data_IF_877303689751
#
_entry.id   IF_877303689751
#
_cell.length_a   1.000
_cell.length_b   1.000
_cell.length_c   1.000
_cell.angle_alpha   90.00
_cell.angle_beta   90.00
_cell.angle_gamma   90.00
#
_symmetry.space_group_name_H-M   'P 1'
#
loop_
_entity.id
_entity.type
_entity.pdbx_description
1 polymer ?
#
# COMPACT_ATOMS: atom_id res chain seq x y z
N UNK A 1 1.19 58.96 51.95
CA UNK A 1 0.98 57.53 51.24
C UNK A 1 0.53 56.95 52.63
N UNK A 2 -0.47 55.79 52.82
CA UNK A 2 -1.00 54.94 53.92
C UNK A 2 0.12 53.98 53.90
N UNK A 3 0.79 53.38 55.33
CA UNK A 3 1.37 53.03 55.27
C UNK A 3 1.71 51.60 54.53
N UNK A 4 0.29 50.79 54.07
CA UNK A 4 0.30 49.68 54.07
C UNK A 4 0.29 49.79 52.48
N UNK A 5 -0.12 50.80 51.89
CA UNK A 5 0.05 50.90 50.69
C UNK A 5 1.65 50.48 49.80
N UNK A 6 2.80 51.30 50.76
CA UNK A 6 3.92 50.98 50.64
C UNK A 6 4.77 50.09 50.69
N UNK A 7 3.89 48.84 51.67
CA UNK A 7 4.86 47.60 51.68
C UNK A 7 3.73 46.34 50.78
N UNK A 8 2.85 46.34 50.37
CA UNK A 8 2.13 45.96 49.16
C UNK A 8 2.81 46.50 47.82
N UNK A 9 3.58 48.16 47.34
CA UNK A 9 4.48 47.93 46.54
C UNK A 9 6.09 47.31 46.82
N UNK A 10 6.15 47.43 47.72
CA UNK A 10 7.36 46.28 47.80
C UNK A 10 7.68 45.18 47.85
N UNK A 11 6.33 43.96 48.55
CA UNK A 11 5.99 42.92 48.16
C UNK A 11 6.21 42.53 46.55
N UNK A 12 5.10 43.63 45.73
CA UNK A 12 4.74 43.35 44.09
C UNK A 12 6.57 43.55 43.61
N UNK A 13 7.40 44.49 43.71
CA UNK A 13 8.54 44.67 43.71
C UNK A 13 9.75 43.33 43.76
N UNK A 14 9.25 42.29 44.95
CA UNK A 14 10.79 41.75 45.25
C UNK A 14 9.86 40.74 44.84
N UNK A 15 8.39 40.17 44.28
CA UNK A 15 7.90 39.32 43.57
C UNK A 15 8.22 39.80 41.92
N UNK A 16 8.25 40.57 41.46
CA UNK A 16 8.83 41.10 39.93
C UNK A 16 9.77 40.81 39.87
N UNK A 17 10.47 41.46 40.92
CA UNK A 17 12.68 40.63 40.66
C UNK A 17 12.65 38.93 40.56
N UNK A 18 11.88 38.51 41.56
CA UNK A 18 12.20 37.41 41.68
C UNK A 18 11.81 36.57 40.63
N UNK A 19 10.58 36.49 39.74
CA UNK A 19 10.35 35.98 38.57
C UNK A 19 11.12 36.27 37.38
N UNK A 20 11.51 37.85 37.78
CA UNK A 20 12.66 38.36 36.51
C UNK A 20 14.32 37.22 36.79
N UNK A 21 14.41 37.25 37.87
CA UNK A 21 15.76 36.54 38.15
C UNK A 21 15.48 34.89 38.10
N UNK A 22 14.10 34.19 38.74
CA UNK A 22 14.14 33.27 37.68
C UNK A 22 13.97 32.91 36.04
N UNK A 23 13.75 33.45 35.44
CA UNK A 23 13.72 33.73 34.09
C UNK A 23 14.46 33.88 33.55
N UNK A 24 15.75 34.65 33.84
CA UNK A 24 17.07 34.95 33.41
C UNK A 24 17.40 33.72 34.00
N UNK A 25 17.75 33.47 34.34
CA UNK A 25 18.41 31.81 35.18
C UNK A 25 17.84 30.45 34.58
N UNK A 26 17.02 30.23 34.22
CA UNK A 26 16.31 29.45 33.36
C UNK A 26 17.23 29.20 31.67
N UNK A 27 18.43 28.09 31.71
CA UNK A 27 18.99 27.75 30.60
C UNK A 27 18.25 27.89 29.68
N UNK A 28 18.84 28.80 28.25
CA UNK A 28 18.03 28.97 27.38
C UNK A 28 18.77 27.47 26.18
N UNK A 29 18.12 27.03 26.03
CA UNK A 29 18.92 26.11 25.23
C UNK A 29 19.26 26.60 23.65
N UNK A 30 20.45 27.13 23.89
CA UNK A 30 21.24 27.60 22.13
C UNK A 30 20.65 26.49 21.17
N UNK A 31 20.28 26.79 20.41
CA UNK A 31 20.32 26.42 18.87
C UNK A 31 22.10 26.12 18.42
N UNK A 32 22.57 25.00 18.78
CA UNK A 32 23.71 25.10 17.67
C UNK A 32 23.20 24.64 16.17
N UNK A 33 23.45 25.18 15.28
CA UNK A 33 23.51 24.74 13.98
C UNK A 33 24.32 24.47 13.67
N UNK A 34 24.79 23.04 13.45
CA UNK A 34 26.28 22.34 13.34
C UNK A 34 26.38 22.11 11.81
N UNK A 35 27.49 22.94 11.38
CA UNK A 35 28.04 22.37 9.95
C UNK A 35 28.59 20.90 9.60
N UNK A 36 27.86 20.29 8.95
CA UNK A 36 28.70 18.34 8.39
C UNK A 36 28.26 17.93 7.37
N UNK A 37 29.36 16.97 6.70
CA UNK A 37 29.14 16.93 5.59
C UNK A 37 29.26 15.55 5.40
N UNK A 38 28.59 14.57 4.69
CA UNK A 38 29.03 13.10 4.06
C UNK A 38 30.73 12.96 4.23
N UNK A 39 31.08 11.77 4.95
CA UNK A 39 32.97 11.28 4.30
C UNK A 39 33.32 12.60 5.17
N UNK A 40 33.33 13.18 6.31
CA UNK A 40 33.90 14.51 6.90
C UNK A 40 34.35 14.14 8.57
N UNK A 41 35.17 14.41 8.99
CA UNK A 41 35.32 14.23 10.15
C UNK A 41 34.63 14.97 11.11
N UNK A 42 33.85 14.92 12.37
CA UNK A 42 32.59 15.35 13.38
C UNK A 42 33.58 16.20 13.74
N UNK A 43 33.58 17.88 13.54
CA UNK A 43 34.38 18.93 14.38
C UNK A 43 34.36 19.61 15.74
N UNK A 44 33.12 19.07 16.04
CA UNK A 44 32.53 19.34 17.62
C UNK A 44 33.16 18.24 18.94
N UNK A 45 32.39 18.47 19.67
CA UNK A 45 32.23 18.15 21.02
C UNK A 45 31.49 16.86 20.71
N UNK A 46 31.45 16.00 21.27
CA UNK A 46 30.73 14.45 20.87
C UNK A 46 28.90 14.72 21.36
N UNK A 47 28.61 14.25 20.50
CA UNK A 47 26.95 14.79 20.63
C UNK A 47 26.33 13.86 21.22
N UNK A 48 25.45 14.06 22.11
CA UNK A 48 24.36 13.26 22.48
C UNK A 48 22.88 13.58 22.15
N UNK A 49 22.05 13.01 21.86
CA UNK A 49 20.59 13.11 21.87
C UNK A 49 19.85 14.11 23.42
N UNK A 50 19.56 15.01 23.53
CA UNK A 50 18.94 16.16 23.90
C UNK A 50 17.25 15.73 24.45
N UNK A 51 16.46 15.07 23.32
CA UNK A 51 15.32 14.51 23.25
C UNK A 51 15.14 13.38 22.80
N UNK A 52 14.36 12.57 22.64
CA UNK A 52 14.13 11.47 21.83
C UNK A 52 13.28 12.07 20.37
N UNK A 53 14.19 11.51 19.34
CA UNK A 53 13.81 11.96 18.08
C UNK A 53 13.70 10.95 16.61
N UNK A 54 12.81 10.72 16.03
CA UNK A 54 12.94 10.05 14.74
C UNK A 54 14.06 10.26 13.93
N UNK A 55 14.67 9.11 13.14
CA UNK A 55 15.33 9.29 11.92
C UNK A 55 14.52 8.85 10.81
N UNK A 56 14.27 10.24 9.77
CA UNK A 56 14.17 10.07 8.56
C UNK A 56 15.02 9.09 7.81
N UNK A 57 14.19 8.39 6.65
CA UNK A 57 14.86 7.33 5.80
C UNK A 57 15.33 8.66 4.59
N UNK A 58 16.09 8.50 3.97
CA UNK A 58 17.00 9.27 2.51
C UNK A 58 15.83 9.14 1.93
N UNK A 59 15.88 10.10 0.75
CA UNK A 59 15.08 10.01 -0.43
C UNK A 59 14.99 8.56 -1.15
N UNK A 60 15.94 8.29 -1.62
CA UNK A 60 17.17 7.11 -2.05
C UNK A 60 16.16 5.83 -1.43
N UNK A 61 15.87 5.45 0.02
CA UNK A 61 15.55 4.47 0.77
C UNK A 61 14.13 4.65 0.02
N UNK A 62 13.46 5.71 0.49
CA UNK A 62 11.68 5.61 0.28
C UNK A 62 11.26 5.75 -1.10
N UNK A 63 12.15 5.89 -1.88
CA UNK A 63 12.18 5.23 -3.04
C UNK A 63 11.98 4.15 -4.13
N UNK A 64 12.98 3.45 -3.19
CA UNK A 64 13.33 2.07 -3.64
C UNK A 64 11.81 1.14 -2.77
N UNK A 65 11.58 1.77 -1.53
CA UNK A 65 10.43 0.95 -1.05
C UNK A 65 9.09 0.69 -1.47
N UNK A 66 8.71 2.13 -2.38
CA UNK A 66 7.93 2.63 -2.97
C UNK A 66 8.00 1.81 -3.71
N UNK A 67 8.82 1.43 -4.54
CA UNK A 67 8.94 0.80 -5.68
C UNK A 67 8.58 -0.59 -5.70
N UNK A 68 9.53 -1.44 -4.36
CA UNK A 68 9.17 -2.59 -3.83
C UNK A 68 7.33 -2.73 -3.29
N UNK A 69 6.55 -1.69 -3.29
CA UNK A 69 6.00 -1.81 -2.60
C UNK A 69 4.36 -1.64 -3.41
N UNK A 70 4.92 -0.51 -4.69
CA UNK A 70 4.62 -0.78 -6.32
C UNK A 70 4.37 -2.03 -6.83
N UNK A 71 5.64 -2.68 -6.93
CA UNK A 71 5.84 -4.23 -7.74
C UNK A 71 4.99 -5.34 -6.79
N UNK A 72 5.20 -5.01 -6.03
CA UNK A 72 3.81 -6.16 -4.94
C UNK A 72 2.87 -5.82 -5.06
N UNK A 73 1.84 -5.12 -5.34
CA UNK A 73 0.55 -5.01 -5.95
C UNK A 73 0.12 -6.13 -6.79
N UNK A 74 -0.99 -6.14 -5.89
CA UNK A 74 -2.30 -7.03 -7.08
C UNK A 74 -3.24 -6.36 -7.32
N UNK A 75 -3.73 -6.55 -8.98
CA UNK A 75 -4.87 -5.80 -9.69
C UNK A 75 -5.88 -6.82 -9.16
N UNK A 76 -7.08 -6.13 -8.31
CA UNK A 76 -8.39 -6.92 -8.49
C UNK A 76 -9.28 -6.87 -9.55
N UNK A 77 -9.78 -7.99 -9.66
CA UNK A 77 -10.72 -8.33 -10.37
C UNK A 77 -11.79 -8.93 -9.83
N UNK A 78 -13.38 -8.47 -9.98
CA UNK A 78 -14.17 -9.10 -10.12
C UNK A 78 -14.82 -10.02 -10.34
N UNK A 79 -15.36 -11.68 -10.19
CA UNK A 79 -16.09 -12.06 -10.67
C UNK A 79 -17.57 -11.70 -11.32
N UNK A 80 -18.23 -11.54 -12.57
CA UNK A 80 -19.72 -11.30 -12.55
C UNK A 80 -20.21 -12.79 -13.05
N UNK A 81 -21.02 -13.13 -11.91
CA UNK A 81 -21.91 -14.08 -11.45
C UNK A 81 -22.43 -14.37 -12.89
N UNK A 82 -23.39 -13.29 -13.00
CA UNK A 82 -25.02 -13.17 -13.92
C UNK A 82 -24.29 -13.78 -15.43
N UNK A 83 -23.11 -13.20 -15.63
CA UNK A 83 -22.49 -13.74 -17.06
C UNK A 83 -22.58 -15.37 -17.26
N UNK A 84 -21.95 -15.89 -16.36
CA UNK A 84 -21.84 -17.30 -15.66
C UNK A 84 -23.57 -18.04 -16.25
N UNK A 85 -24.47 -17.34 -15.82
CA UNK A 85 -25.86 -17.80 -15.43
C UNK A 85 -26.55 -17.25 -16.13
N UNK A 86 -26.13 -16.10 -17.11
CA UNK A 86 -26.50 -16.41 -18.26
C UNK A 86 -26.28 -17.09 -19.85
N UNK A 87 -24.83 -17.55 -19.77
CA UNK A 87 -24.22 -18.42 -20.61
C UNK A 87 -24.77 -19.65 -20.08
N UNK A 88 -25.08 -20.60 -19.22
CA UNK A 88 -25.39 -21.77 -19.00
C UNK A 88 -26.65 -21.76 -19.49
N UNK A 89 -27.52 -20.54 -18.78
CA UNK A 89 -29.15 -20.76 -19.10
C UNK A 89 -29.26 -21.05 -20.85
N UNK A 90 -28.20 -20.29 -21.49
CA UNK A 90 -28.74 -19.60 -23.29
C UNK A 90 -28.17 -21.52 -23.54
N UNK A 91 -27.15 -21.98 -23.36
CA UNK A 91 -26.54 -23.28 -23.51
C UNK A 91 -27.78 -24.12 -23.60
N UNK A 92 -28.36 -24.16 -22.31
CA UNK A 92 -29.44 -25.19 -21.64
C UNK A 92 -30.46 -25.06 -22.65
N UNK A 93 -31.18 -24.10 -22.80
CA UNK A 93 -32.31 -23.55 -23.84
C UNK A 93 -31.78 -24.40 -24.72
N UNK A 94 -30.53 -23.84 -25.88
CA UNK A 94 -29.78 -24.39 -26.57
C UNK A 94 -29.58 -25.79 -26.96
N UNK A 95 -29.44 -26.25 -26.12
CA UNK A 95 -29.96 -27.75 -26.03
C UNK A 95 -31.36 -28.05 -26.48
N UNK A 96 -31.81 -27.78 -25.46
CA UNK A 96 -33.69 -28.23 -25.85
C UNK A 96 -34.32 -28.24 -26.61
N UNK A 97 -33.91 -27.09 -27.76
CA UNK A 97 -34.24 -26.92 -29.08
C UNK A 97 -32.90 -27.51 -30.04
N UNK A 98 -32.33 -27.80 -30.23
CA UNK A 98 -31.49 -27.67 -31.50
C UNK A 98 -30.45 -29.02 -31.21
N UNK A 99 -30.23 -29.70 -30.03
CA UNK A 99 -28.54 -30.46 -29.62
C UNK A 99 -29.59 -31.92 -28.75
N UNK A 100 -31.34 -31.65 -28.54
CA UNK A 100 -31.28 -32.62 -27.46
C UNK A 100 -31.04 -34.17 -28.17
N UNK A 101 -30.95 -34.16 -29.55
CA UNK A 101 -31.24 -35.22 -30.34
C UNK A 101 -29.45 -35.98 -30.74
N UNK A 102 -28.54 -34.96 -30.55
CA UNK A 102 -27.62 -35.09 -31.16
C UNK A 102 -26.27 -35.23 -30.15
N UNK A 103 -26.37 -34.54 -29.02
CA UNK A 103 -26.08 -33.99 -27.48
C UNK A 103 -27.12 -35.04 -26.67
N UNK A 104 -26.46 -36.54 -26.16
CA UNK A 104 -27.57 -37.02 -25.31
C UNK A 104 -26.92 -36.23 -23.80
N UNK A 105 -28.12 -36.94 -23.30
CA UNK A 105 -28.35 -36.02 -21.93
C UNK A 105 -26.57 -36.55 -20.72
N UNK A 106 -26.50 -37.00 -20.92
CA UNK A 106 -24.98 -37.58 -20.50
C UNK A 106 -23.96 -36.69 -21.00
N UNK A 107 -23.98 -36.61 -21.73
CA UNK A 107 -23.11 -35.54 -22.50
C UNK A 107 -23.33 -34.20 -22.19
N UNK A 108 -24.51 -33.68 -22.29
CA UNK A 108 -25.19 -32.41 -21.89
C UNK A 108 -25.26 -32.42 -20.76
N UNK A 109 -24.73 -33.08 -19.86
CA UNK A 109 -24.47 -32.80 -18.10
C UNK A 109 -23.00 -32.55 -17.71
N UNK A 110 -22.50 -33.87 -18.63
CA UNK A 110 -21.24 -33.03 -18.40
C UNK A 110 -20.59 -31.28 -18.96
N UNK A 111 -21.24 -31.11 -19.81
CA UNK A 111 -21.00 -30.06 -20.67
C UNK A 111 -21.13 -28.76 -19.65
N UNK A 112 -22.76 -28.58 -18.90
CA UNK A 112 -23.42 -27.80 -18.21
C UNK A 112 -22.17 -27.83 -17.08
N UNK A 113 -21.45 -28.85 -16.44
CA UNK A 113 -21.22 -28.92 -15.30
C UNK A 113 -19.67 -28.38 -15.39
N UNK A 114 -18.59 -28.32 -16.19
CA UNK A 114 -18.05 -27.73 -17.15
C UNK A 114 -17.69 -26.69 -17.24
N UNK A 115 -18.71 -26.18 -17.58
CA UNK A 115 -19.60 -24.50 -17.95
C UNK A 115 -19.66 -24.01 -16.63
N UNK A 116 -20.00 -24.49 -15.89
CA UNK A 116 -20.12 -24.08 -14.27
C UNK A 116 -18.34 -24.12 -13.48
N UNK A 117 -17.88 -25.09 -14.05
CA UNK A 117 -16.62 -25.00 -13.63
C UNK A 117 -15.34 -23.81 -14.05
N UNK A 118 -15.44 -23.85 -15.07
CA UNK A 118 -14.97 -22.42 -16.24
C UNK A 118 -15.47 -21.14 -16.01
N UNK A 119 -16.89 -21.07 -15.45
CA UNK A 119 -17.20 -19.71 -15.18
C UNK A 119 -16.99 -19.47 -13.45
N UNK A 120 -16.91 -20.37 -12.79
CA UNK A 120 -16.43 -20.56 -11.41
C UNK A 120 -15.29 -19.77 -11.13
N UNK A 121 -14.37 -20.19 -12.17
CA UNK A 121 -12.75 -20.14 -12.14
C UNK A 121 -12.49 -18.88 -12.23
N UNK A 122 -12.91 -18.61 -13.75
CA UNK A 122 -12.73 -17.32 -14.18
C UNK A 122 -12.61 -17.08 -15.45
N UNK A 123 -12.83 -16.19 -16.51
CA UNK A 123 -12.46 -16.30 -17.71
C UNK A 123 -11.96 -15.06 -18.05
N UNK A 124 -10.57 -15.13 -18.05
CA UNK A 124 -10.27 -13.43 -18.80
C UNK A 124 -10.34 -13.12 -19.56
N UNK A 125 -10.31 -11.64 -19.87
CA UNK A 125 -10.58 -11.40 -21.80
C UNK A 125 -9.15 -11.07 -21.69
N UNK A 126 -8.88 -11.86 -23.40
CA UNK A 126 -7.56 -11.67 -24.07
C UNK A 126 -6.46 -10.15 -23.52
N UNK A 127 -7.59 -9.22 -24.04
CA UNK A 127 -6.67 -7.62 -23.85
C UNK A 127 -6.18 -7.49 -22.01
N UNK A 128 -6.74 -7.64 -21.17
CA UNK A 128 -6.46 -7.74 -19.58
C UNK A 128 -5.29 -8.85 -19.33
N UNK A 129 -5.37 -10.04 -20.03
CA UNK A 129 -4.41 -11.01 -20.04
C UNK A 129 -2.99 -10.36 -20.59
N UNK A 130 -3.32 -9.88 -21.87
CA UNK A 130 -2.26 -9.46 -22.43
C UNK A 130 -1.41 -8.11 -21.64
N UNK A 131 -2.16 -7.37 -20.93
CA UNK A 131 -2.03 -6.40 -20.04
C UNK A 131 -1.01 -6.52 -18.72
N UNK A 132 -1.23 -7.80 -17.96
CA UNK A 132 -1.02 -8.06 -16.97
C UNK A 132 0.16 -8.67 -17.17
N UNK A 133 0.61 -9.39 -18.19
CA UNK A 133 1.81 -10.11 -18.71
C UNK A 133 2.46 -8.91 -19.08
N UNK A 134 2.51 -8.08 -19.99
CA UNK A 134 3.09 -6.99 -20.50
C UNK A 134 3.68 -6.04 -18.75
N UNK A 135 2.85 -5.92 -18.05
CA UNK A 135 2.99 -5.40 -16.70
C UNK A 135 3.78 -6.54 -15.46
N UNK A 136 4.57 -8.02 -15.83
CA UNK A 136 4.97 -8.65 -15.11
C UNK A 136 4.50 -9.10 -13.85
N UNK A 137 2.96 -8.97 -14.22
CA UNK A 137 2.07 -9.04 -13.07
C UNK A 137 1.63 -10.85 -13.34
N UNK A 138 2.11 -11.69 -12.36
CA UNK A 138 1.94 -13.46 -12.03
C UNK A 138 0.80 -13.79 -11.43
N UNK A 139 0.25 -13.20 -10.76
CA UNK A 139 -1.09 -13.38 -9.68
C UNK A 139 -2.29 -11.35 -9.52
N UNK A 140 -3.41 -11.84 -9.43
CA UNK A 140 -4.28 -10.94 -9.19
C UNK A 140 -5.10 -10.84 -7.80
N UNK A 141 -5.57 -10.40 -7.22
CA UNK A 141 -6.25 -10.81 -6.57
C UNK A 141 -8.16 -10.60 -6.73
N UNK A 142 -8.48 -11.87 -6.79
CA UNK A 142 -9.77 -12.19 -7.61
C UNK A 142 -10.85 -11.98 -6.03
N UNK A 143 -11.99 -11.23 -6.90
CA UNK A 143 -13.14 -10.99 -5.99
C UNK A 143 -14.12 -11.83 -6.28
N UNK A 144 -14.54 -12.27 -5.15
CA UNK A 144 -15.80 -13.19 -5.39
C UNK A 144 -16.61 -13.40 -4.01
N UNK A 145 -17.61 -13.35 -4.01
CA UNK A 145 -18.65 -13.19 -2.84
C UNK A 145 -18.23 -12.23 -1.89
N UNK A 146 -17.55 -11.03 -2.04
CA UNK A 146 -17.11 -9.68 -0.95
C UNK A 146 -15.56 -10.83 -0.48
N UNK A 147 -15.61 -11.95 -0.52
CA UNK A 147 -14.09 -12.12 -0.60
C UNK A 147 -12.98 -11.79 -1.56
N UNK A 148 -11.64 -11.38 -1.58
CA UNK A 148 -10.56 -11.41 -1.78
C UNK A 148 -9.55 -12.36 -2.12
N UNK A 149 -9.07 -13.41 -2.82
CA UNK A 149 -8.20 -14.29 -2.66
C UNK A 149 -7.28 -14.11 -3.76
N UNK A 150 -5.88 -14.34 -3.27
CA UNK A 150 -4.91 -14.02 -4.41
C UNK A 150 -5.03 -15.58 -5.36
N UNK A 151 -5.03 -15.52 -7.33
CA UNK A 151 -4.97 -16.57 -7.87
C UNK A 151 -3.61 -15.64 -8.77
N UNK A 152 -3.18 -16.83 -9.44
CA UNK A 152 -2.53 -16.54 -10.69
C UNK A 152 -2.74 -16.77 -11.78
N UNK A 153 -2.48 -15.93 -12.65
CA UNK A 153 -2.71 -15.76 -13.73
C UNK A 153 -3.13 -17.05 -14.97
N UNK A 154 -2.23 -17.51 -14.84
CA UNK A 154 -2.34 -18.90 -15.70
C UNK A 154 -3.09 -20.12 -14.84
N UNK A 155 -3.80 -20.01 -14.09
CA UNK A 155 -4.75 -21.31 -13.36
C UNK A 155 -6.47 -20.12 -13.59
N UNK A 156 -6.50 -18.79 -14.54
CA UNK A 156 -7.06 -18.53 -15.46
C UNK A 156 -7.68 -19.28 -16.20
N UNK A 157 -9.13 -19.00 -17.41
CA UNK A 157 -9.61 -19.55 -18.43
C UNK A 157 -9.25 -18.39 -19.29
N UNK A 158 -8.62 -18.69 -20.10
CA UNK A 158 -9.00 -17.54 -21.30
C UNK A 158 -10.56 -18.13 -22.54
N UNK A 159 -10.89 -17.20 -23.35
CA UNK A 159 -11.62 -18.22 -24.35
C UNK A 159 -11.13 -19.29 -24.80
N UNK A 160 -9.82 -19.08 -25.46
CA UNK A 160 -9.56 -20.45 -26.00
C UNK A 160 -9.33 -21.39 -24.88
N UNK A 161 -8.54 -21.01 -23.93
CA UNK A 161 -8.44 -22.37 -23.23
C UNK A 161 -9.68 -23.13 -22.28
N UNK A 162 -10.56 -21.90 -21.95
CA UNK A 162 -11.93 -22.60 -21.98
C UNK A 162 -12.86 -23.55 -22.61
N UNK A 163 -12.75 -23.22 -24.30
CA UNK A 163 -12.98 -23.60 -25.22
C UNK A 163 -12.54 -25.12 -25.70
N UNK A 164 -11.26 -25.13 -25.17
CA UNK A 164 -10.68 -26.33 -25.47
C UNK A 164 -10.84 -27.21 -24.28
N UNK A 165 -10.87 -26.59 -23.14
CA UNK A 165 -11.63 -27.91 -22.14
C UNK A 165 -12.64 -27.95 -22.23
N UNK A 166 -13.68 -27.67 -23.03
CA UNK A 166 -14.92 -28.03 -23.37
C UNK A 166 -15.05 -29.11 -24.35
N UNK A 167 -14.16 -28.66 -25.17
CA UNK A 167 -13.56 -30.16 -26.45
C UNK A 167 -13.11 -31.46 -25.95
N UNK A 168 -12.22 -31.25 -24.60
CA UNK A 168 -11.45 -32.19 -24.11
C UNK A 168 -12.72 -33.39 -23.22
N UNK A 169 -13.91 -32.61 -23.49
CA UNK A 169 -15.26 -33.42 -22.40
C UNK A 169 -14.84 -35.08 -22.67
N UNK A 170 -15.16 -35.21 -23.99
CA UNK A 170 -15.63 -36.29 -25.20
C UNK A 170 -14.21 -36.23 -26.08
N UNK A 171 -13.70 -37.09 -26.18
CA UNK A 171 -12.50 -37.37 -26.97
C UNK A 171 -13.17 -38.58 -28.13
N UNK A 172 -14.29 -39.36 -27.98
CA UNK A 172 -14.26 -40.14 -29.27
C UNK A 172 -14.69 -39.39 -30.02
N UNK A 173 -14.69 -40.45 -31.64
CA UNK A 173 -15.52 -39.95 -32.65
C UNK A 173 -16.78 -39.07 -32.42
N UNK A 174 -17.48 -40.22 -31.85
CA UNK A 174 -19.42 -39.53 -31.99
C UNK A 174 -18.86 -38.16 -30.86
N UNK A 175 -18.59 -38.37 -29.72
CA UNK A 175 -18.52 -36.91 -28.74
C UNK A 175 -17.40 -36.52 -29.75
N UNK A 176 -16.70 -35.87 -29.96
CA UNK A 176 -16.02 -34.54 -30.47
C UNK A 176 -16.77 -34.22 -31.73
N UNK A 177 -17.41 -34.94 -32.69
CA UNK A 177 -18.74 -34.48 -33.50
C UNK A 177 -19.57 -33.50 -32.56
N UNK A 178 -20.33 -34.48 -31.92
CA UNK A 178 -21.44 -33.79 -31.24
C UNK A 178 -20.50 -32.46 -30.25
N UNK A 179 -19.67 -32.31 -29.91
CA UNK A 179 -19.42 -31.23 -29.37
C UNK A 179 -19.07 -29.97 -30.17
N UNK A 180 -18.52 -30.56 -31.21
CA UNK A 180 -18.29 -29.48 -32.21
C UNK A 180 -19.71 -28.91 -33.24
N UNK A 181 -20.21 -29.38 -33.32
CA UNK A 181 -21.93 -29.26 -33.84
C UNK A 181 -22.92 -28.48 -32.73
N UNK A 182 -21.86 -28.56 -31.31
CA UNK A 182 -22.63 -27.51 -30.71
C UNK A 182 -22.32 -26.27 -30.43
N UNK A 183 -21.39 -25.54 -31.20
CA UNK A 183 -21.41 -24.02 -31.38
C UNK A 183 -20.92 -23.49 -29.98
N UNK A 184 -20.34 -24.48 -29.20
CA UNK A 184 -19.65 -24.25 -27.44
C UNK A 184 -19.16 -22.68 -27.45
N UNK A 185 -18.42 -22.44 -28.43
CA UNK A 185 -18.04 -21.10 -28.73
C UNK A 185 -18.64 -19.77 -28.00
N UNK A 186 -19.67 -20.00 -28.43
CA UNK A 186 -20.84 -19.11 -28.52
C UNK A 186 -21.22 -19.00 -26.78
N UNK A 187 -20.96 -19.73 -26.04
CA UNK A 187 -21.56 -19.98 -24.41
C UNK A 187 -20.34 -19.75 -23.57
N UNK A 188 -19.17 -19.42 -24.29
CA UNK A 188 -18.03 -18.77 -23.46
C UNK A 188 -17.75 -17.41 -23.92
N UNK A 189 -18.02 -16.72 -22.82
CA UNK A 189 -17.14 -15.17 -22.60
C UNK A 189 -16.35 -14.51 -21.58
N UNK A 190 -15.89 -13.92 -21.56
CA UNK A 190 -14.95 -13.42 -20.03
C UNK A 190 -16.29 -12.44 -18.79
N UNK A 191 -16.01 -13.32 -18.01
CA UNK A 191 -16.49 -12.73 -16.89
C UNK A 191 -15.83 -11.97 -15.97
N UNK A 192 -14.62 -12.08 -15.65
CA UNK A 192 -13.78 -11.66 -14.71
C UNK A 192 -13.61 -9.53 -15.41
N UNK A 193 -14.00 -8.64 -14.66
CA UNK A 193 -14.27 -7.76 -14.86
C UNK A 193 -12.77 -7.22 -13.43
N UNK A 194 -12.18 -6.10 -14.74
CA UNK A 194 -10.86 -5.59 -13.20
C UNK A 194 -12.10 -4.19 -12.71
N UNK A 195 -11.59 -4.07 -11.00
CA UNK A 195 -12.05 -3.23 -10.48
C UNK A 195 -11.03 -2.10 -10.12
N UNK A 196 -11.13 -1.37 -11.01
CA UNK A 196 -10.39 -0.18 -10.99
C UNK A 196 -9.96 0.88 -9.40
N UNK A 197 -11.37 0.87 -9.32
CA UNK A 197 -11.17 1.67 -7.72
C UNK A 197 -10.64 1.01 -6.39
N UNK A 198 -10.83 -0.29 -6.00
CA UNK A 198 -10.31 -0.85 -5.44
C UNK A 198 -9.02 -1.31 -5.52
N UNK A 199 -8.10 -1.46 -6.22
CA UNK A 199 -6.83 -1.25 -7.35
C UNK A 199 -6.34 -0.29 -6.74
N UNK A 200 -6.62 0.73 -7.25
CA UNK A 200 -6.12 2.37 -7.08
C UNK A 200 -6.24 2.46 -5.14
N UNK A 201 -7.11 2.39 -4.84
CA UNK A 201 -7.32 2.10 -3.33
C UNK A 201 -6.43 1.59 -2.43
N UNK A 202 -6.18 -0.04 -2.69
CA UNK A 202 -5.03 -0.80 -2.01
C UNK A 202 -4.16 -0.08 -2.39
N UNK A 203 -3.86 0.08 -3.98
CA UNK A 203 -2.67 0.65 -4.15
C UNK A 203 -2.06 2.39 -3.22
N UNK A 204 -2.63 2.85 -3.34
CA UNK A 204 -2.92 4.32 -2.32
C UNK A 204 -2.46 3.66 -0.72
N UNK A 205 -3.65 2.87 0.00
CA UNK A 205 -3.05 2.68 1.39
C UNK A 205 -1.79 1.93 1.39
N UNK A 206 -1.45 1.44 0.72
CA UNK A 206 0.01 0.44 0.44
C UNK A 206 0.49 1.45 0.23
N UNK A 207 1.03 2.72 -0.17
CA UNK A 207 1.98 3.86 -0.29
C UNK A 207 2.19 4.63 0.89
N UNK A 208 1.02 4.98 1.52
CA UNK A 208 0.57 5.28 2.79
C UNK A 208 0.98 4.58 3.96
N UNK A 209 0.89 3.95 3.57
CA UNK A 209 1.54 3.04 5.20
C UNK A 209 3.05 3.20 5.16
N UNK A 210 3.92 3.38 4.29
CA UNK A 210 5.41 3.82 4.24
C UNK A 210 5.44 4.40 5.08
N UNK A 211 6.39 4.04 5.82
CA UNK A 211 6.89 4.87 7.13
C UNK A 211 7.87 6.16 6.91
N UNK A 212 7.81 6.86 6.91
CA UNK A 212 8.77 7.92 6.35
C UNK A 212 10.16 8.44 7.51
N UNK A 213 10.05 7.33 8.83
CA UNK A 213 11.11 7.02 9.64
C UNK A 213 11.46 5.45 9.93
N UNK A 214 13.18 5.45 9.84
CA UNK A 214 13.81 4.19 9.89
C UNK A 214 14.13 3.82 11.59
N UNK A 215 13.67 4.54 12.76
CA UNK A 215 14.13 3.83 13.92
C UNK A 215 13.96 5.40 14.88
N UNK A 216 14.09 5.37 16.07
CA UNK A 216 14.11 6.61 17.16
C UNK A 216 15.23 6.46 18.02
N UNK A 217 16.22 7.53 18.04
CA UNK A 217 17.05 7.61 19.08
C UNK A 217 16.31 8.14 20.27
N UNK A 218 17.20 7.22 21.41
CA UNK A 218 16.66 8.13 22.80
C UNK A 218 17.40 8.84 23.02
N UNK A 219 16.76 9.87 24.36
CA UNK A 219 17.48 11.45 24.62
C UNK A 219 18.58 10.54 25.65
N UNK A 220 19.56 11.18 25.34
CA UNK A 220 21.38 10.55 26.31
C UNK A 220 22.06 9.19 25.64
N UNK A 221 21.23 9.02 24.15
CA UNK A 221 22.05 8.41 23.00
C UNK A 221 23.13 9.06 22.85
N UNK A 222 24.30 8.40 21.62
CA UNK A 222 25.40 8.84 21.55
C UNK A 222 24.94 8.85 20.41
N UNK A 223 24.82 10.51 19.30
CA UNK A 223 24.95 10.56 18.10
C UNK A 223 26.25 10.04 17.43
N UNK A 224 27.46 11.22 17.44
CA UNK A 224 28.49 11.06 17.08
C UNK A 224 29.40 11.46 18.19
N UNK A 225 30.60 11.02 18.37
CA UNK A 225 31.94 11.18 18.82
C UNK A 225 32.70 12.63 18.64
N UNK A 226 33.73 13.31 19.04
CA UNK A 226 34.73 14.38 18.54
C UNK A 226 35.66 13.46 17.66
N UNK A 227 35.87 14.02 16.49
CA UNK A 227 36.82 13.52 15.27
C UNK A 227 36.05 12.12 14.83
N UNK A 228 35.00 11.84 15.04
CA UNK A 228 34.30 10.29 14.34
C UNK A 228 34.23 11.03 12.72
N UNK A 229 34.18 10.12 11.97
CA UNK A 229 33.95 9.85 10.40
C UNK A 229 32.45 9.93 10.24
N UNK A 230 31.88 11.23 9.69
CA UNK A 230 30.29 10.97 9.21
C UNK A 230 29.98 9.95 8.34
N UNK A 231 29.30 8.90 8.51
CA UNK A 231 28.94 7.81 7.38
C UNK A 231 27.68 8.19 7.03
N UNK A 232 27.06 7.62 5.87
CA UNK A 232 25.78 7.23 5.22
C UNK A 232 24.38 7.97 7.07
N UNK A 233 25.09 6.27 8.20
CA UNK A 233 23.80 6.71 8.84
C UNK A 233 23.98 7.39 9.90
N UNK A 234 24.85 8.13 10.18
CA UNK A 234 25.41 9.38 11.16
C UNK A 234 25.00 10.70 10.35
N UNK A 235 24.89 10.90 9.22
CA UNK A 235 24.88 11.86 8.21
C UNK A 235 23.07 12.01 8.74
N UNK A 236 22.38 10.90 8.22
CA UNK A 236 20.53 10.95 8.08
C UNK A 236 20.41 11.02 9.81
N UNK A 237 20.75 10.21 10.67
CA UNK A 237 20.86 10.48 12.23
C UNK A 237 20.95 12.37 12.74
N UNK A 238 22.08 12.62 11.99
CA UNK A 238 22.37 14.48 11.84
C UNK A 238 21.04 15.39 11.72
N UNK A 239 21.40 14.71 10.54
CA UNK A 239 19.96 15.78 9.73
C UNK A 239 18.46 15.80 10.20
N UNK A 240 18.40 14.00 10.75
CA UNK A 240 16.86 14.51 11.09
C UNK A 240 17.21 15.17 12.68
N UNK A 241 18.08 14.83 13.38
CA UNK A 241 17.91 16.08 14.64
C UNK A 241 18.08 17.43 14.34
N UNK A 242 18.90 18.15 13.43
CA UNK A 242 18.79 19.11 13.01
C UNK A 242 17.18 19.47 12.61
N UNK A 243 16.59 18.69 12.26
CA UNK A 243 15.17 18.93 11.17
C UNK A 243 14.36 19.07 12.55
N UNK A 244 14.22 17.79 13.27
CA UNK A 244 13.74 18.41 14.69
C UNK A 244 14.00 19.23 16.08
N UNK A 245 14.97 19.54 15.72
CA UNK A 245 15.16 20.72 16.37
C UNK A 245 14.52 22.08 15.80
N UNK A 246 14.83 22.11 14.95
CA UNK A 246 14.26 22.99 14.07
C UNK A 246 12.49 23.48 14.26
N UNK A 247 11.77 22.14 14.00
CA UNK A 247 10.68 22.38 14.17
C UNK A 247 10.26 22.52 15.73
N UNK A 248 10.65 22.09 16.90
CA UNK A 248 10.28 22.46 17.88
C UNK A 248 10.42 23.54 18.42
N UNK A 249 11.41 24.57 17.71
CA UNK A 249 11.87 26.18 17.77
C UNK A 249 10.52 26.93 17.16
N UNK A 250 10.50 26.80 15.68
CA UNK A 250 9.08 26.97 15.37
C UNK A 250 7.66 26.74 16.54
N UNK A 251 7.41 25.85 16.72
CA UNK A 251 6.19 25.42 17.79
C UNK A 251 6.16 25.96 18.90
N UNK A 252 7.77 26.35 19.39
CA UNK A 252 7.89 27.73 20.65
C UNK A 252 7.76 28.86 20.24
N UNK A 253 7.86 29.53 19.02
CA UNK A 253 7.97 30.47 18.39
C UNK A 253 6.40 30.77 18.74
N UNK A 254 5.51 29.88 18.21
CA UNK A 254 4.14 30.30 17.92
C UNK A 254 3.22 30.12 18.76
N UNK A 255 3.57 29.34 19.94
CA UNK A 255 2.87 29.68 21.27
C UNK A 255 3.33 30.90 22.03
N UNK A 256 4.43 31.22 21.95
CA UNK A 256 4.86 32.41 22.48
C UNK A 256 3.94 33.96 22.06
N UNK A 257 4.06 33.31 20.18
CA UNK A 257 2.95 34.57 19.84
C UNK A 257 1.83 34.36 20.13
N UNK A 258 0.83 33.44 20.59
CA UNK A 258 -0.50 33.39 20.89
C UNK A 258 -0.97 33.67 22.70
N UNK A 259 -0.05 34.03 23.12
CA UNK A 259 -0.18 34.18 24.28
C UNK A 259 -0.16 36.07 24.67
N UNK A 260 0.42 36.65 23.90
CA UNK A 260 0.57 38.21 23.74
C UNK A 260 -0.34 38.92 23.16
#
# INVERSE_FOLDING_TARGET
MKPATKQYLFTAAVFVAAVALITFSLPREKTVNYDFALGKPWKYEQLTAPFNFAVYKSEEALQQERAEVLAAQRPYYIVQPDKGSEAIGAYENFYKSDLYLLVGVRLNQKISHRLEEIYNTGIISSSDLARLQGDSITTIMLVKNNMATPVAIDQLYTVQKAYESLMAIDTTLWGRHALQSSNLNDFVQPNLRYDQLKSEASRKEALEAISLTSRVIQKDQKIVGAGDMIDEDNFLVLQSFQQEQNKRIDERGIQMTLIG
#
